data_IF_229007645048
#
_entry.id   IF_229007645048
#
_cell.length_a   1.000
_cell.length_b   1.000
_cell.length_c   1.000
_cell.angle_alpha   90.00
_cell.angle_beta   90.00
_cell.angle_gamma   90.00
#
_symmetry.space_group_name_H-M   'P 1'
#
loop_
_entity.id
_entity.type
_entity.pdbx_description
1 polymer ?
#
# COMPACT_ATOMS: atom_id res chain seq x y z
N UNK A 1 1.85 31.81 -13.02
CA UNK A 1 0.39 31.16 -12.81
C UNK A 1 0.09 30.08 -12.25
N UNK A 2 -0.81 30.00 -11.07
CA UNK A 2 -1.65 28.89 -10.71
C UNK A 2 -1.91 28.24 -11.56
N UNK A 3 -1.92 26.47 -11.32
CA UNK A 3 -2.40 25.95 -12.02
C UNK A 3 -3.55 25.33 -11.55
N UNK A 4 -4.12 25.63 -10.10
CA UNK A 4 -5.52 25.26 -9.37
C UNK A 4 -5.40 26.06 -8.26
N UNK A 5 -6.84 26.56 -8.58
CA UNK A 5 -6.95 28.08 -7.11
C UNK A 5 -8.61 27.02 -6.91
N UNK A 6 -8.56 27.25 -5.41
CA UNK A 6 -9.71 27.22 -4.17
C UNK A 6 -9.59 28.54 -3.58
N UNK A 7 -11.06 28.76 -3.27
CA UNK A 7 -11.34 30.35 -2.56
C UNK A 7 -12.79 29.70 -1.76
N UNK A 8 -12.40 29.60 -0.29
CA UNK A 8 -13.09 29.38 0.82
C UNK A 8 -13.74 28.11 0.89
N UNK A 9 -13.56 27.02 0.02
CA UNK A 9 -14.17 25.85 -0.57
C UNK A 9 -14.64 25.15 0.58
N UNK A 10 -15.50 24.66 0.69
CA UNK A 10 -16.56 23.66 1.53
C UNK A 10 -17.09 22.23 1.01
N UNK A 11 -16.93 21.35 1.23
CA UNK A 11 -17.69 20.13 1.01
C UNK A 11 -18.33 18.87 1.94
N UNK A 12 -19.02 18.37 1.13
CA UNK A 12 -19.60 17.59 2.27
C UNK A 12 -20.55 16.70 1.87
N UNK A 13 -20.18 14.77 1.53
CA UNK A 13 -20.57 13.95 0.80
C UNK A 13 -21.81 13.81 1.40
N UNK A 14 -22.99 13.36 0.43
CA UNK A 14 -24.05 12.81 0.12
C UNK A 14 -24.47 12.65 1.67
N UNK A 15 -23.62 11.50 2.05
CA UNK A 15 -24.44 11.02 3.73
C UNK A 15 -23.69 11.34 4.91
N UNK A 16 -22.59 12.10 4.80
CA UNK A 16 -21.59 12.50 5.76
C UNK A 16 -22.26 13.59 6.79
N UNK A 17 -21.93 13.02 7.92
CA UNK A 17 -22.62 14.05 9.00
C UNK A 17 -21.22 15.52 9.23
N UNK A 18 -20.34 15.21 8.82
CA UNK A 18 -19.09 16.37 8.70
C UNK A 18 -18.59 16.75 7.09
N UNK A 19 -18.27 17.67 7.38
CA UNK A 19 -17.51 18.64 6.37
C UNK A 19 -16.01 17.90 6.17
N UNK A 20 -15.97 17.35 4.64
CA UNK A 20 -14.97 16.79 4.31
C UNK A 20 -13.62 17.46 3.71
N UNK A 21 -13.80 18.81 3.86
CA UNK A 21 -13.25 20.44 3.60
C UNK A 21 -14.38 21.00 4.13
N UNK A 22 -12.99 22.41 4.86
CA UNK A 22 -13.83 23.41 5.43
C UNK A 22 -12.84 24.72 5.30
N UNK A 23 -13.89 25.41 4.30
CA UNK A 23 -13.40 26.97 4.22
C UNK A 23 -11.96 27.29 3.31
N UNK A 24 -10.75 26.32 2.69
CA UNK A 24 -9.79 26.20 2.02
C UNK A 24 -9.77 27.23 1.63
N UNK A 25 -8.31 27.86 1.79
CA UNK A 25 -8.13 28.78 0.72
C UNK A 25 -6.64 28.02 0.25
N UNK A 26 -6.12 28.10 -1.61
CA UNK A 26 -5.30 27.17 -1.89
C UNK A 26 -5.48 27.79 -3.46
N UNK A 27 -3.53 28.19 -2.96
CA UNK A 27 -2.97 28.01 -4.70
C UNK A 27 -1.95 26.96 -5.15
N UNK A 28 -1.91 25.94 -6.16
CA UNK A 28 -1.12 25.23 -6.18
C UNK A 28 -0.50 25.80 -7.93
N UNK A 29 1.25 26.25 -7.89
CA UNK A 29 1.75 26.31 -8.80
C UNK A 29 2.38 25.20 -9.22
N UNK A 30 3.45 25.43 -10.02
CA UNK A 30 4.00 24.26 -10.58
C UNK A 30 5.11 23.98 -9.67
N UNK A 31 5.36 22.90 -9.71
CA UNK A 31 6.11 21.89 -8.60
C UNK A 31 5.82 20.74 -8.50
N UNK A 32 6.62 20.10 -7.13
CA UNK A 32 6.17 18.98 -6.38
C UNK A 32 5.43 19.40 -5.11
N UNK A 33 4.23 19.27 -5.00
CA UNK A 33 3.56 19.61 -3.65
C UNK A 33 2.80 18.51 -2.92
N UNK A 34 3.57 17.79 -1.69
CA UNK A 34 2.98 16.85 -0.94
C UNK A 34 1.97 17.20 0.85
N UNK A 35 1.13 16.36 0.53
CA UNK A 35 -0.46 16.37 0.94
C UNK A 35 -0.34 15.59 2.32
N UNK A 36 0.23 15.67 3.44
CA UNK A 36 0.25 15.07 4.59
C UNK A 36 -1.05 14.96 5.80
N UNK A 37 -0.90 14.05 6.44
CA UNK A 37 -1.96 14.13 7.60
C UNK A 37 -2.45 13.16 7.69
N UNK A 38 -3.30 13.06 8.67
CA UNK A 38 -3.86 11.66 9.61
C UNK A 38 -5.38 11.32 7.90
N UNK A 39 -5.43 10.22 8.17
CA UNK A 39 -6.45 9.32 6.98
C UNK A 39 -7.46 9.95 7.48
N UNK A 40 -8.27 10.29 6.65
CA UNK A 40 -9.78 10.95 6.92
C UNK A 40 -9.91 12.23 6.83
N UNK A 41 -8.10 12.72 6.63
CA UNK A 41 -8.09 14.48 6.92
C UNK A 41 -8.52 15.04 5.97
N UNK A 42 -8.56 14.51 4.51
CA UNK A 42 -9.64 15.46 3.54
C UNK A 42 -8.61 15.46 2.24
N UNK A 43 -7.14 14.41 2.28
CA UNK A 43 -6.32 14.46 1.42
C UNK A 43 -6.94 13.96 -0.13
N UNK A 44 -7.89 12.87 -0.53
CA UNK A 44 -7.98 12.07 -1.41
C UNK A 44 -9.15 12.66 -1.49
N UNK A 45 -10.18 13.73 -0.92
CA UNK A 45 -11.22 14.57 -1.03
C UNK A 45 -10.94 15.94 -1.69
N UNK A 46 -9.66 16.47 -1.64
CA UNK A 46 -8.86 17.63 -1.75
C UNK A 46 -8.53 17.24 -3.72
N UNK A 47 -7.61 16.10 -4.19
CA UNK A 47 -7.33 15.30 -4.69
C UNK A 47 -8.53 15.28 -6.00
N UNK A 48 -9.13 14.70 -5.52
CA UNK A 48 -10.73 14.44 -6.25
C UNK A 48 -11.60 14.95 -6.45
N UNK A 49 -11.31 16.68 -6.23
CA UNK A 49 -11.78 18.20 -6.31
C UNK A 49 -10.87 18.30 -7.46
N UNK A 50 -9.71 18.59 -7.67
CA UNK A 50 -9.15 18.96 -8.81
C UNK A 50 -9.22 18.38 -10.00
N UNK A 51 -9.25 16.96 -9.89
CA UNK A 51 -9.53 16.33 -11.38
C UNK A 51 -11.23 16.80 -11.32
N UNK A 52 -12.46 17.26 -10.77
CA UNK A 52 -13.62 16.88 -10.91
C UNK A 52 -14.43 15.71 -10.46
N UNK A 53 -13.74 14.73 -9.96
CA UNK A 53 -14.66 13.62 -9.44
C UNK A 53 -15.62 13.67 -8.37
N UNK A 54 -14.51 14.82 -7.37
CA UNK A 54 -15.82 16.04 -6.75
C UNK A 54 -16.28 17.00 -7.44
N UNK A 55 -17.37 17.36 -7.14
CA UNK A 55 -18.83 16.81 -6.94
C UNK A 55 -19.66 15.91 -7.86
N UNK A 56 -18.73 16.10 -9.27
CA UNK A 56 -19.46 15.16 -11.02
C UNK A 56 -20.03 14.05 -10.31
N UNK A 57 -18.78 12.86 -10.15
CA UNK A 57 -19.40 11.92 -9.51
C UNK A 57 -19.89 11.70 -8.43
N UNK A 58 -19.47 12.00 -7.14
CA UNK A 58 -19.70 11.67 -5.95
C UNK A 58 -20.93 12.21 -5.44
N UNK A 59 -21.41 13.62 -6.36
CA UNK A 59 -22.56 14.50 -5.23
C UNK A 59 -22.18 15.44 -3.94
N UNK A 60 -22.86 15.78 -3.60
CA UNK A 60 -22.64 15.99 -2.41
C UNK A 60 -22.90 18.28 -2.44
N UNK A 61 -22.66 18.68 -1.10
CA UNK A 61 -23.28 20.09 -0.70
C UNK A 61 -21.37 20.86 -1.07
N UNK A 62 -21.72 21.54 -1.92
CA UNK A 62 -20.31 22.35 -2.43
C UNK A 62 -20.78 23.94 -2.15
N UNK A 63 -19.64 25.07 -1.45
CA UNK A 63 -19.61 25.80 -1.44
C UNK A 63 -18.07 26.80 -1.78
N UNK A 64 -18.15 27.89 -2.44
CA UNK A 64 -16.74 28.42 -2.44
C UNK A 64 -16.52 28.44 -4.09
N UNK A 65 -15.15 28.63 -4.28
CA UNK A 65 -14.46 28.37 -6.05
C UNK A 65 -13.59 27.42 -5.77
N UNK A 66 -13.60 27.00 -7.27
CA UNK A 66 -12.24 26.02 -7.34
C UNK A 66 -12.17 25.85 -9.11
N UNK A 67 -11.00 26.37 -9.28
CA UNK A 67 -10.28 26.33 -10.49
C UNK A 67 -9.28 25.76 -10.63
N UNK A 68 -9.67 25.09 -12.07
CA UNK A 68 -8.20 24.20 -12.36
C UNK A 68 -7.50 24.50 -13.63
N UNK A 69 -6.94 25.33 -14.23
CA UNK A 69 -6.02 25.45 -15.66
C UNK A 69 -7.19 26.37 -16.32
N UNK A 70 -7.47 27.42 -15.54
CA UNK A 70 -8.36 28.59 -15.63
C UNK A 70 -9.83 28.15 -15.73
N UNK A 71 -10.71 27.03 -15.92
CA UNK A 71 -11.31 26.50 -16.07
C UNK A 71 -12.31 25.89 -14.48
N UNK A 72 -13.41 26.54 -14.07
CA UNK A 72 -13.99 26.13 -13.39
C UNK A 72 -14.72 24.72 -13.18
N UNK A 73 -14.25 24.13 -12.12
CA UNK A 73 -14.60 22.57 -11.61
C UNK A 73 -16.05 22.55 -11.66
N UNK A 74 -16.57 23.14 -10.92
CA UNK A 74 -18.23 22.85 -11.19
C UNK A 74 -18.66 22.99 -12.08
N UNK A 75 -18.14 23.95 -13.11
CA UNK A 75 -19.31 24.14 -14.34
C UNK A 75 -18.92 23.41 -14.92
N UNK A 76 -17.20 22.68 -15.53
CA UNK A 76 -17.13 22.32 -16.42
C UNK A 76 -17.12 20.87 -16.46
N UNK A 77 -17.53 20.02 -17.53
CA UNK A 77 -17.47 18.62 -17.84
C UNK A 77 -16.15 17.70 -17.16
N UNK A 78 -16.39 16.43 -16.59
CA UNK A 78 -15.15 15.86 -16.40
C UNK A 78 -13.90 15.60 -17.48
N UNK A 79 -14.59 15.17 -18.87
CA UNK A 79 -13.95 14.81 -20.06
C UNK A 79 -12.86 16.27 -20.25
N UNK A 80 -13.78 17.54 -19.95
CA UNK A 80 -12.87 18.41 -19.97
C UNK A 80 -11.46 18.50 -19.59
N UNK A 81 -12.18 18.68 -18.11
CA UNK A 81 -10.90 18.39 -17.13
C UNK A 81 -9.81 17.66 -17.10
N UNK A 82 -10.31 16.68 -17.64
CA UNK A 82 -9.43 15.44 -18.08
C UNK A 82 -8.13 15.70 -18.87
N UNK A 83 -8.00 16.35 -19.35
CA UNK A 83 -6.99 16.97 -20.12
C UNK A 83 -5.86 18.02 -19.40
N UNK A 84 -6.55 18.97 -18.83
CA UNK A 84 -5.73 19.50 -17.62
C UNK A 84 -5.35 19.03 -16.28
N UNK A 85 -6.04 17.93 -15.64
CA UNK A 85 -5.41 17.14 -14.84
C UNK A 85 -5.35 15.53 -14.77
N UNK A 86 -4.48 15.19 -14.68
CA UNK A 86 -4.08 13.89 -14.47
C UNK A 86 -3.94 13.24 -13.09
N UNK A 87 -4.70 12.05 -13.09
CA UNK A 87 -4.79 11.00 -11.63
C UNK A 87 -4.56 10.11 -11.63
N UNK A 88 -4.03 9.54 -10.67
CA UNK A 88 -3.42 8.04 -10.40
C UNK A 88 -4.06 7.63 -9.06
N UNK A 89 -5.14 6.89 -9.21
CA UNK A 89 -5.92 6.53 -7.78
C UNK A 89 -4.45 5.50 -7.02
N UNK A 90 -5.03 5.27 -5.56
CA UNK A 90 -4.44 4.80 -4.39
C UNK A 90 -4.54 2.95 -5.27
N UNK A 91 -4.78 2.60 -5.85
CA UNK A 91 -4.60 1.06 -6.38
C UNK A 91 -5.10 1.18 -8.21
N UNK A 92 -3.95 1.76 -8.81
CA UNK A 92 -3.72 1.69 -10.00
C UNK A 92 -4.21 0.15 -10.90
N UNK A 93 -4.18 -0.74 -10.29
CA UNK A 93 -4.88 -2.28 -10.70
C UNK A 93 -6.35 -1.46 -11.40
N UNK A 94 -7.29 -0.94 -9.96
CA UNK A 94 -8.87 -0.58 -10.28
C UNK A 94 -8.83 0.57 -11.31
N UNK A 95 -7.60 1.13 -11.95
CA UNK A 95 -7.54 2.19 -12.76
C UNK A 95 -7.73 1.65 -14.15
N UNK A 96 -6.94 0.44 -14.28
CA UNK A 96 -6.37 0.16 -15.76
C UNK A 96 -7.68 -0.37 -16.58
N UNK A 97 -7.82 0.36 -17.51
CA UNK A 97 -9.02 -0.13 -18.43
C UNK A 97 -8.43 -1.20 -19.77
N UNK A 98 -7.11 -1.47 -20.17
CA UNK A 98 -6.19 -2.46 -21.06
C UNK A 98 -5.11 -3.12 -20.89
N UNK A 99 -5.21 -4.25 -21.26
CA UNK A 99 -4.57 -5.34 -20.39
C UNK A 99 -3.25 -4.98 -20.95
N UNK A 100 -2.65 -4.31 -22.00
CA UNK A 100 -1.53 -4.01 -22.58
C UNK A 100 -0.62 -2.61 -22.66
N UNK A 101 0.27 -2.25 -21.77
CA UNK A 101 1.20 -0.91 -21.53
C UNK A 101 0.84 -0.18 -22.64
N UNK A 102 0.96 -0.11 -23.97
CA UNK A 102 0.64 1.03 -24.76
C UNK A 102 -0.64 0.92 -25.35
N UNK A 103 -1.56 -0.02 -25.23
CA UNK A 103 -3.00 0.32 -24.93
C UNK A 103 -3.85 1.19 -23.98
N UNK A 104 -2.87 0.77 -22.89
CA UNK A 104 -3.74 1.53 -21.48
C UNK A 104 -3.17 3.35 -21.75
N UNK A 105 -1.71 3.41 -22.23
CA UNK A 105 -1.04 4.77 -22.33
C UNK A 105 -2.12 5.18 -23.57
N UNK A 106 -2.45 4.58 -24.51
CA UNK A 106 -3.09 5.49 -25.56
C UNK A 106 -4.67 5.52 -25.00
N UNK A 107 -5.38 5.00 -24.27
CA UNK A 107 -6.66 5.06 -24.09
C UNK A 107 -6.99 6.00 -23.50
N UNK A 108 -6.48 7.25 -23.22
CA UNK A 108 -6.63 8.76 -23.11
C UNK A 108 -6.90 9.09 -24.49
N UNK A 109 -5.44 9.30 -25.41
CA UNK A 109 -5.00 9.73 -26.89
C UNK A 109 -6.45 9.16 -27.48
N UNK A 110 -7.08 8.10 -27.41
CA UNK A 110 -7.98 7.08 -28.48
C UNK A 110 -9.57 8.14 -27.96
N UNK A 111 -9.39 8.31 -26.73
CA UNK A 111 -10.73 8.82 -26.14
C UNK A 111 -10.97 10.64 -26.48
N UNK A 112 -9.59 10.97 -27.34
CA UNK A 112 -9.63 12.24 -27.63
C UNK A 112 -9.28 11.83 -29.33
N UNK A 113 -9.85 11.29 -29.60
CA UNK A 113 -9.91 10.93 -31.16
C UNK A 113 -8.51 11.44 -31.69
N UNK A 114 -7.12 10.77 -31.21
CA UNK A 114 -6.12 10.88 -31.94
C UNK A 114 -5.72 9.37 -31.94
N UNK A 115 -5.01 9.54 -33.70
CA UNK A 115 -4.73 8.16 -34.36
C UNK A 115 -3.46 8.02 -34.61
N UNK A 116 -3.27 7.02 -35.51
CA UNK A 116 -2.23 7.05 -36.47
C UNK A 116 -0.30 7.36 -35.84
N UNK A 117 0.13 7.66 -36.32
CA UNK A 117 1.85 8.02 -36.32
C UNK A 117 1.86 9.11 -34.83
N UNK A 118 0.67 10.11 -34.46
CA UNK A 118 0.42 11.01 -33.38
C UNK A 118 0.31 10.06 -32.55
N UNK A 119 -1.05 8.95 -31.97
CA UNK A 119 -0.92 8.51 -31.48
C UNK A 119 0.27 7.21 -30.94
N UNK A 120 0.61 6.75 -31.34
CA UNK A 120 2.05 6.46 -31.55
C UNK A 120 3.31 7.00 -30.38
N UNK A 121 3.31 8.05 -31.05
CA UNK A 121 4.27 9.19 -30.47
C UNK A 121 3.64 9.80 -29.09
N UNK A 122 2.88 9.86 -28.64
CA UNK A 122 2.17 10.37 -27.82
C UNK A 122 2.09 9.82 -26.86
N UNK A 123 2.11 8.11 -27.23
CA UNK A 123 2.04 7.05 -26.46
C UNK A 123 4.02 6.89 -25.83
N UNK A 124 5.01 6.89 -26.58
CA UNK A 124 6.04 6.69 -26.20
C UNK A 124 6.41 7.91 -25.82
N UNK A 125 5.99 8.87 -26.24
CA UNK A 125 6.75 10.52 -24.94
C UNK A 125 6.26 10.12 -23.82
N UNK A 126 4.87 9.71 -23.72
CA UNK A 126 4.52 9.64 -22.15
C UNK A 126 5.29 8.39 -21.54
N UNK A 127 5.56 7.15 -21.60
CA UNK A 127 6.57 6.18 -21.03
C UNK A 127 7.70 6.84 -20.98
N UNK A 128 8.15 7.11 -22.30
CA UNK A 128 9.65 7.92 -21.76
C UNK A 128 9.73 8.94 -20.68
N UNK A 129 9.01 10.08 -20.49
CA UNK A 129 8.66 10.63 -19.56
C UNK A 129 8.62 10.26 -17.99
N UNK A 130 8.28 8.48 -17.73
CA UNK A 130 8.30 8.16 -16.51
C UNK A 130 9.40 7.12 -16.56
N UNK A 131 10.30 7.05 -17.74
CA UNK A 131 11.37 5.78 -17.62
C UNK A 131 10.59 4.83 -17.98
N UNK A 132 9.32 4.14 -18.81
CA UNK A 132 8.98 2.99 -18.60
C UNK A 132 9.24 2.73 -20.64
N UNK A 133 9.49 3.40 -21.03
CA UNK A 133 9.66 3.02 -22.46
C UNK A 133 9.92 1.28 -22.95
N UNK A 134 10.90 0.87 -21.97
CA UNK A 134 11.24 -0.80 -22.15
C UNK A 134 10.54 -1.47 -21.76
N UNK A 135 8.77 -1.22 -21.36
CA UNK A 135 7.97 -2.00 -20.89
C UNK A 135 6.73 -2.18 -22.10
N UNK A 136 7.08 -1.07 -23.17
CA UNK A 136 6.23 -1.34 -24.50
C UNK A 136 6.26 -2.23 -24.58
N UNK A 137 5.22 -3.64 -25.26
CA UNK A 137 4.46 -4.57 -25.61
C UNK A 137 4.78 -5.51 -24.00
N UNK A 138 4.74 -5.33 -23.41
CA UNK A 138 4.42 -5.91 -21.91
C UNK A 138 2.37 -5.53 -21.35
N UNK A 139 2.27 -6.92 -21.04
CA UNK A 139 0.91 -7.01 -20.20
C UNK A 139 1.17 -6.99 -18.66
N UNK A 140 -0.21 -5.63 -18.65
CA UNK A 140 -0.08 -4.82 -17.23
C UNK A 140 0.20 -6.54 -16.17
N UNK A 141 -0.27 -7.27 -16.54
CA UNK A 141 -0.17 -8.72 -15.54
C UNK A 141 0.78 -8.93 -14.92
N UNK A 142 1.90 -8.45 -16.41
CA UNK A 142 3.36 -9.47 -15.73
C UNK A 142 3.95 -8.52 -15.38
N UNK A 143 3.86 -7.07 -14.86
CA UNK A 143 4.69 -5.72 -14.33
C UNK A 143 4.56 -6.01 -13.02
N UNK A 144 5.98 -5.63 -12.65
CA UNK A 144 6.03 -5.21 -11.32
C UNK A 144 4.84 -4.49 -10.33
N UNK A 145 4.99 -3.88 -9.06
CA UNK A 145 4.22 -2.89 -8.87
C UNK A 145 4.60 -1.30 -9.41
N UNK A 146 5.56 -1.26 -9.24
CA UNK A 146 6.51 0.18 -9.24
C UNK A 146 6.42 0.14 -10.64
N UNK A 147 6.62 -0.56 -12.08
CA UNK A 147 6.64 -0.48 -13.81
C UNK A 147 5.14 -0.07 -13.37
N UNK A 148 4.25 -1.39 -13.01
CA UNK A 148 2.37 -0.10 -12.98
C UNK A 148 2.63 0.62 -13.14
N UNK A 149 2.98 1.46 -11.66
CA UNK A 149 2.59 2.87 -11.09
C UNK A 149 3.22 3.34 -12.35
N UNK A 150 4.21 3.31 -13.03
CA UNK A 150 4.93 4.46 -13.58
C UNK A 150 4.22 3.88 -15.05
N UNK A 151 3.39 3.03 -15.42
CA UNK A 151 2.80 3.32 -16.85
C UNK A 151 1.41 4.03 -16.47
N UNK A 152 0.42 3.56 -14.96
CA UNK A 152 -0.11 4.31 -14.61
C UNK A 152 -0.43 6.00 -14.83
N UNK A 153 0.81 6.12 -14.44
CA UNK A 153 1.52 7.87 -14.60
C UNK A 153 1.95 8.14 -16.20
N UNK A 154 1.66 7.19 -16.76
CA UNK A 154 2.36 7.65 -18.32
C UNK A 154 1.05 7.56 -18.89
N UNK A 155 -0.26 6.84 -18.29
CA UNK A 155 -1.87 7.00 -18.50
C UNK A 155 -1.95 8.30 -18.19
N UNK A 156 -1.90 8.92 -17.55
CA UNK A 156 -2.32 10.01 -16.77
C UNK A 156 -1.65 11.14 -17.33
N UNK A 157 -0.55 10.98 -17.50
CA UNK A 157 0.23 12.13 -18.70
C UNK A 157 0.28 12.02 -19.81
N UNK A 158 -0.86 11.34 -20.86
CA UNK A 158 -0.58 10.87 -22.37
C UNK A 158 -1.72 11.93 -22.81
N UNK A 159 -2.57 12.74 -22.13
CA UNK A 159 -3.02 14.08 -22.55
C UNK A 159 -2.64 15.60 -21.96
N UNK A 160 -1.65 15.01 -21.45
CA UNK A 160 -0.20 16.13 -21.39
C UNK A 160 -0.88 17.30 -20.30
N UNK A 161 -1.39 16.93 -19.21
CA UNK A 161 -1.70 17.47 -18.31
C UNK A 161 -0.95 18.74 -17.75
N UNK A 162 -1.61 19.59 -16.85
CA UNK A 162 -0.78 20.29 -16.63
C UNK A 162 -0.74 20.79 -14.98
N UNK A 163 -1.33 19.71 -14.24
CA UNK A 163 -1.61 19.37 -12.87
C UNK A 163 -1.42 17.43 -13.19
N UNK A 164 -0.56 16.55 -12.20
CA UNK A 164 -0.69 15.80 -11.92
C UNK A 164 -1.29 15.10 -10.48
N UNK A 165 -2.59 14.92 -10.24
CA UNK A 165 -2.85 14.10 -8.78
C UNK A 165 -2.49 12.64 -8.29
N UNK A 166 -2.13 13.09 -7.28
CA UNK A 166 -1.22 11.07 -6.77
C UNK A 166 -2.16 10.88 -5.89
N UNK A 167 -2.86 9.95 -5.57
CA UNK A 167 -3.66 9.40 -4.22
C UNK A 167 -2.91 8.41 -3.61
N UNK A 168 -1.64 8.28 -2.65
CA UNK A 168 -1.50 7.35 -1.95
C UNK A 168 -0.56 6.65 -3.36
N UNK A 169 0.58 6.73 -4.45
CA UNK A 169 1.30 6.36 -5.49
C UNK A 169 2.11 5.16 -5.06
N UNK A 170 2.41 5.49 -3.64
CA UNK A 170 3.63 4.39 -3.19
C UNK A 170 3.21 3.51 -2.24
N UNK A 171 1.82 2.78 -1.66
CA UNK A 171 0.93 2.49 -0.90
C UNK A 171 1.31 0.89 -1.01
N UNK A 172 1.49 0.36 -2.42
CA UNK A 172 1.90 -0.74 -2.45
C UNK A 172 3.28 -1.56 -3.15
N UNK A 173 3.94 -0.46 -3.06
CA UNK A 173 5.67 -0.96 -3.53
C UNK A 173 6.38 -0.64 -2.69
N UNK A 174 7.72 -1.60 -3.07
CA UNK A 174 8.67 -2.00 -2.41
C UNK A 174 9.66 -0.67 -2.51
N UNK A 175 10.69 -0.61 -1.67
CA UNK A 175 11.82 0.72 -2.02
C UNK A 175 12.07 1.03 -3.26
N UNK A 176 12.37 0.17 -3.96
CA UNK A 176 12.87 0.01 -5.26
C UNK A 176 12.02 0.80 -6.17
N UNK A 177 10.39 0.34 -6.26
CA UNK A 177 9.02 0.73 -7.30
C UNK A 177 9.03 2.40 -6.56
N UNK A 178 9.25 2.66 -5.45
CA UNK A 178 8.96 4.13 -4.65
C UNK A 178 10.25 4.95 -5.22
N UNK A 179 11.07 4.49 -5.13
CA UNK A 179 12.80 5.46 -6.07
C UNK A 179 12.38 5.39 -7.30
N UNK A 180 12.12 4.85 -8.09
CA UNK A 180 11.51 4.96 -9.45
C UNK A 180 10.34 6.22 -9.83
N UNK A 181 9.23 5.80 -8.59
CA UNK A 181 7.74 6.31 -8.26
C UNK A 181 8.52 8.11 -8.45
N UNK A 182 9.08 8.10 -7.49
CA UNK A 182 9.91 9.64 -6.64
C UNK A 182 10.94 10.46 -7.90
N UNK A 183 11.32 9.25 -8.40
CA UNK A 183 11.91 9.97 -9.34
C UNK A 183 11.26 10.56 -10.95
N UNK A 184 10.21 9.32 -11.48
CA UNK A 184 10.20 10.58 -11.98
C UNK A 184 8.81 11.39 -11.95
N UNK A 185 8.30 11.13 -10.18
CA UNK A 185 7.72 12.88 -9.92
C UNK A 185 8.82 13.50 -9.65
N UNK A 186 9.81 13.69 -9.49
CA UNK A 186 11.08 14.60 -9.42
C UNK A 186 10.72 15.66 -10.89
N UNK A 187 11.46 14.65 -11.56
CA UNK A 187 11.65 14.87 -13.13
C UNK A 187 10.29 15.75 -13.68
N UNK A 188 9.22 15.71 -13.67
CA UNK A 188 7.97 16.12 -14.05
C UNK A 188 7.85 17.20 -13.14
N UNK A 189 8.20 17.46 -11.78
CA UNK A 189 8.03 18.41 -11.45
C UNK A 189 9.05 19.63 -11.88
N UNK A 190 10.29 19.30 -12.39
CA UNK A 190 10.91 20.00 -12.67
C UNK A 190 10.93 20.32 -14.24
N UNK A 191 10.11 19.85 -15.28
CA UNK A 191 9.41 20.25 -16.28
C UNK A 191 8.84 21.06 -16.40
N UNK A 192 8.21 21.36 -14.84
CA UNK A 192 7.30 22.91 -14.62
C UNK A 192 5.83 22.47 -15.01
N UNK A 193 5.12 20.85 -14.63
CA UNK A 193 4.41 20.11 -13.67
C UNK A 193 4.10 20.31 -12.14
N UNK A 194 3.07 21.11 -12.22
CA UNK A 194 2.05 21.00 -11.03
C UNK A 194 1.88 19.18 -10.33
N UNK A 195 2.84 18.86 -9.49
CA UNK A 195 2.29 17.56 -9.10
C UNK A 195 2.30 17.61 -7.90
N UNK A 196 0.90 17.24 -7.42
CA UNK A 196 0.68 17.17 -6.27
C UNK A 196 0.50 15.40 -5.32
N UNK A 197 0.74 15.13 -4.55
CA UNK A 197 1.35 14.02 -4.07
C UNK A 197 0.51 14.03 -2.60
N UNK A 198 -0.79 12.80 -2.21
CA UNK A 198 -1.33 12.71 -0.99
C UNK A 198 -0.63 11.31 -0.77
N UNK A 199 0.73 11.25 0.98
CA UNK A 199 1.16 10.20 1.18
C UNK A 199 0.83 9.81 2.76
N UNK A 200 0.59 8.69 3.06
CA UNK A 200 0.57 8.62 4.39
C UNK A 200 1.82 8.75 4.89
N UNK A 201 3.55 8.11 4.51
CA UNK A 201 4.59 8.20 4.76
C UNK A 201 5.33 9.09 4.44
N UNK A 202 5.63 9.98 5.14
CA UNK A 202 6.74 11.22 5.11
C UNK A 202 8.04 11.02 4.28
N UNK A 203 8.66 9.44 4.02
CA UNK A 203 9.87 9.10 4.17
C UNK A 203 10.79 9.45 2.99
N UNK A 204 9.93 9.11 2.39
CA UNK A 204 10.22 9.46 0.59
C UNK A 204 9.84 11.15 -0.39
N UNK A 205 9.18 11.55 0.34
CA UNK A 205 8.50 12.83 -0.09
C UNK A 205 8.80 13.84 0.56
N UNK A 206 9.14 13.67 1.70
CA UNK A 206 9.10 15.19 2.34
C UNK A 206 10.53 15.54 1.76
N UNK A 207 11.45 15.11 1.81
CA UNK A 207 12.67 15.50 1.11
C UNK A 207 12.92 15.97 -0.44
N UNK A 208 12.06 15.77 -1.12
CA UNK A 208 11.28 16.03 -2.56
C UNK A 208 10.74 17.39 -2.64
N UNK A 209 9.70 17.20 -1.65
CA UNK A 209 8.43 18.17 -1.95
C UNK A 209 8.83 19.50 -2.13
N UNK A 210 8.95 20.59 -2.80
CA UNK A 210 8.72 21.76 -2.50
C UNK A 210 8.16 22.87 -1.58
N UNK A 211 7.07 21.94 -1.95
CA UNK A 211 5.88 22.64 -0.55
C UNK A 211 4.99 21.20 0.31
N UNK A 212 4.60 21.36 1.50
CA UNK A 212 4.23 20.50 2.13
C UNK A 212 2.86 21.30 2.74
N UNK A 213 1.60 20.76 2.56
CA UNK A 213 0.31 20.97 3.01
C UNK A 213 -0.08 19.92 3.87
N UNK A 214 -0.50 20.38 5.27
CA UNK A 214 -1.07 19.60 6.05
C UNK A 214 -2.95 19.77 5.86
N UNK A 215 -3.01 18.30 5.63
CA UNK A 215 -4.58 18.10 5.74
C UNK A 215 -5.08 17.30 6.71
N UNK A 216 -6.08 18.06 7.79
CA UNK A 216 -6.49 18.09 8.99
C UNK A 216 -7.49 18.27 9.39
N UNK A 217 -8.67 17.17 9.58
CA UNK A 217 -10.18 17.38 9.89
C UNK A 217 -11.08 18.96 8.40
N UNK A 218 -10.54 18.36 7.07
CA UNK A 218 -10.77 19.13 6.25
C UNK A 218 -10.42 20.32 6.21
N UNK A 219 -9.50 20.98 6.86
CA UNK A 219 -8.45 22.10 7.03
C UNK A 219 -7.02 22.13 6.03
N UNK A 220 -7.02 23.30 5.61
CA UNK A 220 -5.81 22.86 4.99
C UNK A 220 -4.56 24.11 5.17
N UNK A 221 -3.25 23.79 5.81
CA UNK A 221 -2.35 24.27 6.55
C UNK A 221 -1.36 24.42 5.54
N UNK A 222 -0.60 25.59 5.09
CA UNK A 222 0.69 25.31 4.17
C UNK A 222 1.75 25.39 5.10
N UNK A 223 2.74 24.35 5.15
CA UNK A 223 3.71 24.46 6.08
C UNK A 223 5.05 24.69 5.43
N UNK A 224 4.94 25.33 3.79
CA UNK A 224 6.07 25.46 3.03
C UNK A 224 6.86 24.62 2.76
N UNK A 225 8.47 25.00 2.41
CA UNK A 225 9.62 23.86 1.73
C UNK A 225 10.15 23.25 3.11
N UNK A 226 9.60 21.71 3.10
CA UNK A 226 10.31 21.02 4.51
C UNK A 226 9.77 21.01 5.60
N UNK A 227 8.66 20.27 5.53
CA UNK A 227 8.44 19.67 6.80
C UNK A 227 8.77 18.11 7.69
N UNK A 228 9.65 17.91 7.26
CA UNK A 228 10.58 17.01 7.11
C UNK A 228 10.54 16.15 8.65
N UNK A 229 11.40 17.81 9.60
CA UNK A 229 12.04 17.78 10.63
C UNK A 229 10.75 18.20 11.82
N UNK A 230 9.09 18.29 11.29
CA UNK A 230 8.71 18.08 11.86
C UNK A 230 7.42 16.94 12.26
N UNK A 231 7.89 15.92 11.07
CA UNK A 231 7.08 14.79 11.24
C UNK A 231 8.05 13.67 11.47
N UNK A 232 9.43 13.87 11.24
CA UNK A 232 10.33 12.96 11.84
C UNK A 232 10.68 12.85 13.35
N UNK A 233 9.42 11.85 14.06
CA UNK A 233 9.20 11.25 15.64
C UNK A 233 8.58 10.28 15.02
N UNK A 234 8.67 9.30 14.03
CA UNK A 234 8.93 7.73 14.42
C UNK A 234 10.32 6.99 14.16
N UNK A 235 11.28 7.44 15.38
CA UNK A 235 12.14 6.65 15.30
C UNK A 235 12.37 5.50 14.86
N UNK A 236 12.85 4.77 13.97
CA UNK A 236 12.93 3.28 13.94
C UNK A 236 12.57 2.24 14.99
N UNK A 237 11.53 1.61 15.52
CA UNK A 237 11.58 1.53 16.82
C UNK A 237 12.41 0.62 16.96
N UNK A 238 13.22 0.79 18.19
CA UNK A 238 14.13 -0.23 18.52
C UNK A 238 13.68 -1.67 18.74
N UNK A 239 14.33 -2.38 17.53
CA UNK A 239 14.01 -3.89 17.16
C UNK A 239 14.07 -4.53 18.83
N UNK A 240 12.74 -5.11 18.94
CA UNK A 240 13.42 -6.15 20.77
C UNK A 240 14.00 -6.72 20.10
N UNK A 241 14.86 -7.13 21.14
CA UNK A 241 16.07 -7.81 21.26
C UNK A 241 15.70 -9.04 22.11
N UNK A 242 14.94 -10.20 21.12
CA UNK A 242 15.05 -11.00 22.44
C UNK A 242 15.74 -11.90 22.94
N UNK A 243 15.96 -12.34 24.26
CA UNK A 243 16.86 -13.44 24.71
C UNK A 243 16.05 -14.53 24.21
N UNK A 244 17.08 -15.01 23.12
CA UNK A 244 16.70 -16.55 22.91
C UNK A 244 16.69 -17.77 23.29
N UNK A 245 15.64 -18.21 23.86
CA UNK A 245 15.56 -19.43 24.86
C UNK A 245 13.81 -20.02 24.60
N UNK A 246 13.49 -19.82 23.31
CA UNK A 246 12.13 -20.89 23.20
C UNK A 246 12.50 -22.24 22.62
N UNK A 247 11.73 -22.81 22.21
CA UNK A 247 11.94 -24.32 21.89
C UNK A 247 11.43 -24.02 20.30
N UNK A 248 12.44 -24.74 19.44
CA UNK A 248 11.97 -24.74 18.09
C UNK A 248 10.67 -24.90 17.28
N UNK A 249 10.29 -23.94 16.49
CA UNK A 249 8.63 -24.08 16.14
C UNK A 249 9.12 -24.65 14.75
N UNK A 250 9.91 -24.11 14.02
CA UNK A 250 10.26 -24.73 12.25
C UNK A 250 11.41 -24.22 12.25
N UNK A 251 12.15 -24.65 11.18
CA UNK A 251 13.50 -25.10 10.61
C UNK A 251 13.24 -25.38 9.07
N UNK A 252 13.84 -24.84 8.41
CA UNK A 252 14.36 -24.57 7.03
C UNK A 252 16.10 -25.41 7.14
N UNK A 253 16.65 -26.59 6.31
CA UNK A 253 18.05 -26.83 6.85
C UNK A 253 18.14 -27.26 4.90
N UNK A 254 19.48 -26.24 4.09
CA UNK A 254 19.93 -26.69 3.21
C UNK A 254 19.20 -26.11 2.26
N UNK A 255 17.44 -25.64 2.02
CA UNK A 255 16.89 -25.86 1.54
C UNK A 255 17.37 -24.75 0.18
N UNK A 256 16.37 -25.66 -0.90
CA UNK A 256 16.25 -24.91 -2.33
C UNK A 256 15.17 -24.90 -2.60
N UNK A 257 14.53 -23.99 -2.96
CA UNK A 257 13.00 -23.34 -3.75
C UNK A 257 12.41 -22.22 -4.32
N UNK A 258 12.13 -22.78 -5.57
CA UNK A 258 11.17 -21.76 -6.16
C UNK A 258 10.25 -22.51 -7.29
N UNK A 259 9.88 -21.35 -7.63
CA UNK A 259 8.35 -21.66 -8.60
C UNK A 259 8.43 -22.77 -9.77
N UNK A 260 7.65 -23.56 -9.94
CA UNK A 260 7.67 -24.90 -11.44
C UNK A 260 8.91 -25.34 -11.43
N UNK A 261 9.69 -25.47 -9.97
CA UNK A 261 10.95 -26.25 -10.35
C UNK A 261 12.32 -25.85 -10.36
N UNK A 262 12.12 -24.32 -10.73
CA UNK A 262 13.08 -23.43 -11.35
C UNK A 262 13.77 -23.06 -9.75
N UNK A 263 14.90 -22.99 -9.44
CA UNK A 263 15.38 -22.39 -8.09
C UNK A 263 15.39 -20.81 -7.85
N UNK A 264 14.55 -20.70 -6.54
CA UNK A 264 14.70 -18.94 -6.50
C UNK A 264 15.49 -18.63 -5.28
N UNK A 265 15.17 -19.40 -4.12
CA UNK A 265 15.88 -19.16 -2.76
C UNK A 265 16.43 -20.43 -2.72
N UNK A 266 18.27 -20.42 -2.64
CA UNK A 266 19.47 -21.11 -2.30
C UNK A 266 19.74 -21.53 -1.08
N UNK A 267 20.15 -22.65 -0.74
CA UNK A 267 21.18 -23.33 0.45
C UNK A 267 20.66 -22.26 1.80
N UNK A 268 19.23 -22.45 2.08
CA UNK A 268 18.60 -21.73 3.34
C UNK A 268 18.75 -22.44 4.73
N UNK A 269 19.67 -21.83 5.70
CA UNK A 269 19.11 -22.46 6.79
C UNK A 269 18.54 -21.59 7.76
N UNK A 270 17.53 -21.39 8.56
CA UNK A 270 16.78 -20.74 8.91
C UNK A 270 16.18 -21.56 9.81
N UNK A 271 15.93 -20.57 10.82
CA UNK A 271 15.13 -21.39 12.16
C UNK A 271 14.18 -20.02 12.68
N UNK A 272 13.10 -20.64 13.01
CA UNK A 272 12.59 -19.99 14.41
C UNK A 272 11.81 -20.21 15.57
N UNK A 273 11.47 -19.69 16.68
CA UNK A 273 11.40 -20.24 18.08
C UNK A 273 9.47 -20.58 17.94
N UNK A 274 8.96 -21.32 19.04
CA UNK A 274 7.38 -20.73 19.45
C UNK A 274 7.72 -19.77 19.63
N UNK A 275 5.99 -18.47 19.77
CA UNK A 275 5.77 -17.16 20.16
C UNK A 275 6.89 -16.30 19.71
N UNK A 276 7.77 -16.48 18.70
CA UNK A 276 8.48 -15.56 17.87
C UNK A 276 7.52 -14.93 17.17
N UNK A 277 7.78 -13.43 16.69
CA UNK A 277 7.42 -12.72 15.34
C UNK A 277 8.47 -12.33 14.57
N UNK A 278 8.40 -13.16 13.63
CA UNK A 278 9.46 -12.84 12.37
C UNK A 278 8.99 -11.95 11.30
N UNK A 279 9.34 -10.83 11.13
CA UNK A 279 9.47 -9.89 9.85
C UNK A 279 9.87 -11.00 8.49
N UNK A 280 9.50 -10.46 7.37
CA UNK A 280 10.14 -11.06 5.93
C UNK A 280 10.05 -9.76 5.19
N UNK A 281 11.80 -8.80 4.95
CA UNK A 281 11.23 -7.99 4.41
C UNK A 281 12.39 -8.14 2.83
N UNK A 282 11.77 -7.32 2.31
CA UNK A 282 12.61 -7.44 0.48
C UNK A 282 12.30 -7.06 -0.49
N UNK A 283 12.83 -7.03 -1.59
CA UNK A 283 11.79 -6.63 -3.02
C UNK A 283 10.70 -7.27 -2.92
N UNK A 284 9.79 -6.86 -4.08
CA UNK A 284 8.94 -7.94 -4.41
C UNK A 284 9.67 -8.36 -5.89
N UNK A 285 8.85 -9.75 -5.85
CA UNK A 285 9.72 -10.73 -6.36
C UNK A 285 11.39 -11.17 -5.41
N UNK A 286 11.21 -11.04 -4.53
CA UNK A 286 13.05 -11.27 -3.88
C UNK A 286 12.78 -12.62 -3.28
N UNK A 287 11.34 -13.13 -3.15
CA UNK A 287 11.46 -14.46 -2.56
C UNK A 287 10.31 -14.97 -1.41
N UNK A 288 9.64 -14.20 -0.74
CA UNK A 288 9.11 -13.54 0.34
C UNK A 288 7.75 -14.41 0.60
N UNK A 289 6.97 -14.44 -0.52
CA UNK A 289 5.91 -15.31 -0.82
C UNK A 289 6.06 -16.61 -0.92
N UNK A 290 7.80 -17.34 -1.55
CA UNK A 290 8.27 -18.24 -2.20
C UNK A 290 8.39 -19.43 -0.74
N UNK A 291 9.01 -18.26 0.60
CA UNK A 291 9.70 -18.61 1.16
C UNK A 291 8.37 -19.53 2.19
N UNK A 292 7.24 -18.27 2.24
CA UNK A 292 6.21 -18.55 3.25
C UNK A 292 4.96 -19.77 2.61
N UNK A 293 5.65 -19.90 1.28
CA UNK A 293 4.80 -21.11 1.02
C UNK A 293 5.53 -22.29 0.84
N UNK A 294 6.85 -22.69 1.08
CA UNK A 294 7.74 -23.34 1.28
C UNK A 294 7.40 -23.82 2.71
N UNK A 295 7.17 -22.89 3.99
CA UNK A 295 6.31 -22.86 5.37
C UNK A 295 5.53 -22.99 5.67
N UNK A 296 4.46 -22.97 4.24
CA UNK A 296 3.18 -23.81 4.68
C UNK A 296 3.00 -25.04 4.57
N UNK A 297 4.20 -25.51 3.21
CA UNK A 297 4.02 -27.13 2.47
C UNK A 297 3.29 -26.97 1.60
N UNK A 298 2.68 -25.94 1.16
CA UNK A 298 2.11 -25.89 -0.53
C UNK A 298 3.03 -25.67 -1.74
N UNK A 299 4.20 -25.30 -1.72
CA UNK A 299 5.47 -25.95 -2.43
C UNK A 299 6.57 -26.09 -1.64
N UNK A 300 7.28 -27.32 -2.03
CA UNK A 300 8.16 -28.40 -2.09
C UNK A 300 9.34 -27.85 -2.56
N UNK A 301 9.89 -28.24 -1.04
CA UNK A 301 11.84 -27.34 -1.59
C UNK A 301 12.72 -28.88 -2.79
N UNK A 302 13.38 -28.13 -3.51
CA UNK A 302 13.96 -28.88 -4.61
C UNK A 302 15.21 -29.85 -4.13
N UNK A 303 15.99 -29.33 -2.97
CA UNK A 303 17.01 -29.78 -1.95
C UNK A 303 16.49 -29.31 -0.83
N UNK A 304 16.90 -30.26 0.38
CA UNK A 304 16.78 -30.15 1.46
C UNK A 304 15.71 -30.13 2.59
N UNK A 305 15.79 -29.56 3.58
CA UNK A 305 14.40 -30.09 4.68
C UNK A 305 14.25 -28.68 4.88
N UNK A 306 12.38 -29.07 5.20
CA UNK A 306 11.53 -28.40 6.66
C UNK A 306 10.79 -29.22 7.03
N UNK A 307 10.93 -28.70 8.50
CA UNK A 307 10.71 -29.07 10.40
C UNK A 307 9.62 -28.30 10.53
N UNK A 308 8.62 -29.12 11.03
CA UNK A 308 7.60 -28.07 11.88
C UNK A 308 6.99 -29.07 13.26
N UNK A 309 6.78 -27.94 14.18
CA UNK A 309 5.97 -28.31 15.51
C UNK A 309 4.58 -29.10 14.98
N UNK A 310 4.18 -30.19 15.39
CA UNK A 310 3.38 -30.50 14.74
C UNK A 310 1.65 -29.88 14.98
N UNK A 311 0.64 -29.65 14.33
CA UNK A 311 -0.27 -28.59 14.44
C UNK A 311 -0.79 -27.66 13.31
N UNK A 312 -1.55 -27.30 13.16
CA UNK A 312 -2.51 -26.56 12.27
C UNK A 312 -1.54 -24.80 11.52
N UNK A 313 -1.13 -25.40 10.66
CA UNK A 313 -0.37 -24.13 9.98
C UNK A 313 -1.50 -23.18 8.98
N UNK A 314 -1.50 -21.62 9.66
CA UNK A 314 -2.36 -20.62 9.37
C UNK A 314 -1.52 -20.03 8.22
N UNK A 315 -1.98 -20.01 6.89
CA UNK A 315 -1.49 -19.25 5.74
C UNK A 315 -2.71 -18.05 5.04
N UNK A 316 -1.94 -16.80 5.05
CA UNK A 316 -2.74 -15.58 4.17
C UNK A 316 -2.17 -15.36 3.20
N UNK A 317 -2.49 -15.98 1.78
CA UNK A 317 -1.92 -15.21 0.57
C UNK A 317 -2.30 -13.97 0.47
N UNK A 318 -1.56 -13.72 -0.70
CA UNK A 318 -1.05 -12.14 -0.75
C UNK A 318 -2.69 -11.69 -1.77
N UNK A 319 -3.66 -12.60 -2.17
CA UNK A 319 -4.76 -12.88 -2.29
C UNK A 319 -5.80 -13.69 -1.74
N UNK A 320 -6.28 -12.51 -0.24
CA UNK A 320 -7.01 -13.41 0.57
C UNK A 320 -8.80 -13.40 0.46
N UNK A 321 -9.00 -12.22 -0.97
CA UNK A 321 -10.38 -13.08 -1.41
C UNK A 321 -11.08 -14.14 -1.85
N UNK A 322 -9.48 -15.28 -1.81
CA UNK A 322 -9.96 -16.31 -2.26
C UNK A 322 -10.42 -17.17 -1.11
N UNK A 323 -10.12 -16.80 0.27
CA UNK A 323 -10.39 -18.10 1.20
C UNK A 323 -11.65 -17.78 1.80
N UNK A 324 -12.41 -16.75 1.46
CA UNK A 324 -13.97 -16.76 1.54
C UNK A 324 -14.81 -17.02 0.93
N UNK A 325 -15.86 -17.92 1.06
CA UNK A 325 -16.48 -19.09 0.64
C UNK A 325 -18.18 -19.31 1.37
N UNK A 326 -17.96 -19.03 2.60
CA UNK A 326 -19.04 -19.15 3.03
C UNK A 326 -19.79 -18.05 3.15
N UNK A 327 -21.68 -18.12 3.47
CA UNK A 327 -22.76 -17.81 2.86
C UNK A 327 -22.43 -16.00 3.87
N UNK A 328 -21.58 -16.43 5.26
CA UNK A 328 -21.05 -15.39 6.00
C UNK A 328 -20.02 -14.97 6.37
N UNK A 329 -19.22 -13.95 7.21
CA UNK A 329 -17.78 -14.33 7.79
C UNK A 329 -17.54 -14.95 8.97
N UNK A 330 -18.60 -14.96 9.93
CA UNK A 330 -18.70 -15.58 10.96
C UNK A 330 -18.77 -17.01 10.70
N UNK A 331 -19.49 -17.73 9.63
CA UNK A 331 -20.08 -18.86 9.71
C UNK A 331 -17.85 -19.29 9.03
N UNK A 332 -17.18 -18.52 8.15
CA UNK A 332 -16.01 -18.94 7.67
C UNK A 332 -15.40 -18.83 9.17
N UNK A 333 -15.13 -18.15 10.04
CA UNK A 333 -14.08 -18.09 11.59
C UNK A 333 -15.27 -19.79 12.18
N UNK A 334 -16.18 -19.89 12.41
CA UNK A 334 -17.05 -21.01 12.84
C UNK A 334 -16.45 -22.67 12.11
N UNK A 335 -16.06 -22.26 10.84
CA UNK A 335 -15.82 -23.32 10.01
C UNK A 335 -14.00 -23.41 10.31
N UNK A 336 -13.18 -22.48 10.72
CA UNK A 336 -11.76 -22.89 10.78
C UNK A 336 -11.36 -23.37 12.92
N UNK A 337 -12.52 -22.42 13.55
CA UNK A 337 -12.60 -22.61 14.65
C UNK A 337 -13.06 -24.58 14.94
N UNK A 338 -14.08 -24.79 14.51
CA UNK A 338 -14.97 -25.96 14.46
C UNK A 338 -13.40 -27.58 13.79
N UNK A 339 -12.84 -26.88 12.71
CA UNK A 339 -11.78 -28.09 12.47
C UNK A 339 -10.06 -27.76 13.65
N UNK A 340 -10.24 -26.49 14.17
CA UNK A 340 -9.12 -26.52 15.04
C UNK A 340 -9.53 -26.89 16.60
N UNK A 341 -11.05 -27.45 16.90
CA UNK A 341 -11.43 -27.73 18.08
C UNK A 341 -11.06 -26.81 18.79
N UNK A 342 -11.13 -25.58 18.59
CA UNK A 342 -11.47 -24.47 20.03
C UNK A 342 -12.20 -23.48 19.79
N UNK A 343 -12.55 -24.05 21.15
CA UNK A 343 -13.40 -23.06 21.73
C UNK A 343 -13.80 -21.71 21.78
N UNK A 344 -12.71 -20.64 21.44
CA UNK A 344 -12.74 -19.15 20.89
C UNK A 344 -13.65 -18.78 20.43
N UNK A 345 -14.66 -17.75 20.49
CA UNK A 345 -15.70 -16.77 20.16
C UNK A 345 -15.04 -15.90 19.00
N UNK A 346 -15.68 -16.75 17.45
CA UNK A 346 -15.56 -15.73 16.25
C UNK A 346 -15.78 -14.48 16.94
N UNK A 347 -16.97 -14.02 17.68
CA UNK A 347 -16.97 -12.46 18.12
C UNK A 347 -15.72 -11.84 18.49
N UNK A 348 -15.00 -12.82 19.45
CA UNK A 348 -13.62 -11.94 19.81
C UNK A 348 -12.80 -11.57 18.48
N UNK A 349 -12.15 -12.57 18.10
CA UNK A 349 -11.49 -12.22 16.49
C UNK A 349 -11.66 -11.30 15.71
N UNK A 350 -13.18 -11.15 15.61
CA UNK A 350 -14.08 -10.19 14.39
C UNK A 350 -13.91 -8.59 15.38
N UNK A 351 -13.93 -8.61 16.70
CA UNK A 351 -13.82 -7.55 17.65
C UNK A 351 -12.41 -7.37 17.94
N UNK A 352 -11.26 -7.88 17.36
CA UNK A 352 -10.30 -7.19 17.68
C UNK A 352 -9.91 -6.95 16.06
N UNK A 353 -10.12 -7.22 15.17
CA UNK A 353 -10.40 -6.59 13.69
C UNK A 353 -11.18 -5.66 13.33
N UNK A 354 -12.21 -5.06 14.17
CA UNK A 354 -13.55 -4.54 13.99
C UNK A 354 -14.71 -4.96 12.79
N UNK A 355 -14.77 -5.50 12.81
CA UNK A 355 -15.22 -6.50 11.98
C UNK A 355 -17.30 -7.09 12.58
N UNK A 356 -17.17 -6.64 13.79
CA UNK A 356 -18.29 -7.41 14.50
C UNK A 356 -19.99 -7.26 14.09
N UNK A 357 -19.79 -5.38 13.36
CA UNK A 357 -21.06 -5.21 12.75
C UNK A 357 -21.34 -5.91 11.44
N UNK A 358 -20.48 -6.78 10.92
CA UNK A 358 -20.33 -7.42 9.38
C UNK A 358 -20.21 -8.55 9.83
N UNK A 359 -20.43 -9.80 11.09
CA UNK A 359 -20.28 -10.61 10.96
C UNK A 359 -21.20 -11.40 10.17
N UNK A 360 -22.35 -11.03 10.37
CA UNK A 360 -23.86 -12.24 9.12
C UNK A 360 -23.31 -11.48 7.45
N UNK A 361 -22.32 -10.64 7.32
CA UNK A 361 -22.50 -10.14 5.94
C UNK A 361 -21.87 -11.37 5.17
N UNK A 362 -22.52 -11.70 3.85
CA UNK A 362 -21.79 -11.91 2.76
C UNK A 362 -20.39 -11.22 2.43
N UNK A 363 -19.37 -12.18 2.37
CA UNK A 363 -17.72 -11.52 1.93
C UNK A 363 -17.74 -10.88 1.10
N UNK A 364 -18.53 -10.86 -0.32
CA UNK A 364 -18.37 -10.68 -1.39
C UNK A 364 -19.10 -9.21 -1.32
N UNK A 365 -20.04 -8.33 -0.48
CA UNK A 365 -20.77 -7.40 0.21
C UNK A 365 -19.89 -6.53 0.67
N UNK A 366 -18.78 -7.02 1.51
CA UNK A 366 -17.66 -6.23 2.00
C UNK A 366 -16.78 -5.39 1.22
N UNK A 367 -16.15 -4.16 1.72
CA UNK A 367 -14.75 -3.12 0.82
C UNK A 367 -13.50 -4.13 1.04
N UNK A 368 -12.37 -3.67 0.18
CA UNK A 368 -11.72 -4.63 -0.32
C UNK A 368 -10.83 -4.75 1.29
N UNK A 369 -10.85 -3.19 2.11
CA UNK A 369 -9.86 -3.76 3.82
C UNK A 369 -10.77 -4.59 4.92
N UNK A 370 -11.90 -4.07 4.38
CA UNK A 370 -13.11 -5.34 5.21
C UNK A 370 -12.77 -6.86 4.66
N UNK A 371 -12.88 -7.16 3.29
CA UNK A 371 -12.38 -8.79 3.05
C UNK A 371 -10.86 -8.97 3.82
N UNK A 372 -10.05 -8.03 3.61
CA UNK A 372 -8.82 -8.26 3.86
C UNK A 372 -8.47 -9.19 5.63
N UNK A 373 -9.32 -7.96 6.44
CA UNK A 373 -9.53 -7.95 7.71
C UNK A 373 -10.41 -9.13 7.94
N UNK A 374 -11.35 -9.64 7.33
CA UNK A 374 -12.13 -10.96 7.38
C UNK A 374 -11.62 -12.33 6.80
N UNK A 375 -10.67 -12.15 6.12
CA UNK A 375 -9.43 -13.73 5.63
C UNK A 375 -8.54 -13.53 7.04
N UNK A 376 -8.15 -12.52 7.60
CA UNK A 376 -7.20 -12.39 8.48
C UNK A 376 -7.84 -13.01 9.83
N UNK A 377 -9.01 -12.97 10.08
CA UNK A 377 -9.99 -13.34 11.14
C UNK A 377 -9.82 -14.75 11.18
N UNK A 378 -10.53 -14.91 9.71
CA UNK A 378 -10.85 -16.47 9.18
C UNK A 378 -9.49 -17.47 9.17
N UNK A 379 -8.31 -17.23 9.28
CA UNK A 379 -7.65 -18.03 9.18
C UNK A 379 -6.64 -18.14 10.38
N UNK A 380 -6.47 -17.06 11.68
CA UNK A 380 -5.77 -16.73 12.67
C UNK A 380 -6.82 -17.32 13.67
N UNK A 381 -7.95 -17.49 13.42
CA UNK A 381 -8.92 -17.77 14.34
C UNK A 381 -8.56 -19.42 15.06
N UNK A 382 -8.28 -19.93 16.48
CA UNK A 382 -8.24 -20.84 17.17
C UNK A 382 -6.72 -21.12 17.16
N UNK A 383 -5.94 -20.07 17.29
CA UNK A 383 -4.58 -19.60 17.25
C UNK A 383 -3.61 -21.14 17.22
N UNK A 384 -3.64 -20.98 15.27
CA UNK A 384 -2.36 -21.95 14.78
C UNK A 384 -0.87 -22.03 15.35
N UNK A 385 0.03 -23.44 15.20
CA UNK A 385 1.01 -23.65 15.38
C UNK A 385 2.12 -22.34 14.82
N UNK A 386 1.10 -22.20 14.05
CA UNK A 386 2.34 -21.58 12.98
C UNK A 386 1.49 -20.65 12.22
N UNK A 387 1.70 -19.24 12.19
CA UNK A 387 0.98 -18.50 11.60
C UNK A 387 1.51 -17.47 10.64
N UNK A 388 1.45 -18.02 9.05
CA UNK A 388 2.34 -17.28 7.75
C UNK A 388 1.31 -16.03 7.03
N UNK A 389 1.56 -14.87 7.45
CA UNK A 389 0.93 -13.91 6.38
C UNK A 389 1.41 -13.01 5.80
N UNK A 390 0.96 -12.80 4.49
CA UNK A 390 1.83 -12.61 2.88
C UNK A 390 1.52 -10.86 3.35
N UNK A 391 1.63 -9.78 3.40
CA UNK A 391 1.08 -8.74 2.69
C UNK A 391 0.01 -8.56 3.75
N UNK A 392 -0.26 -8.44 5.35
CA UNK A 392 -1.47 -8.28 5.71
C UNK A 392 -2.33 -7.20 5.85
N UNK A 393 -1.18 -6.10 5.86
CA UNK A 393 -1.88 -4.72 6.11
C UNK A 393 -2.37 -3.81 5.03
N UNK A 394 -2.91 -4.27 4.21
CA UNK A 394 -3.11 -4.31 2.64
C UNK A 394 -4.44 -3.23 2.28
N UNK A 395 -4.50 -1.80 2.32
CA UNK A 395 -5.82 -1.82 2.35
C UNK A 395 -6.56 -1.09 3.63
N UNK A 396 -5.97 -1.53 4.54
CA UNK A 396 -6.15 -1.43 6.22
C UNK A 396 -6.31 0.09 6.38
N UNK A 397 -7.12 0.51 7.28
CA UNK A 397 -6.68 1.69 8.00
C UNK A 397 -5.83 1.56 9.30
N UNK A 398 -5.89 2.86 9.81
CA UNK A 398 -4.64 2.51 11.60
C UNK A 398 -5.69 2.07 12.53
N UNK A 399 -6.95 2.05 12.74
CA UNK A 399 -7.90 1.21 14.02
C UNK A 399 -7.60 -0.34 13.35
N UNK A 400 -7.66 -0.53 11.84
CA UNK A 400 -7.77 -1.73 11.52
C UNK A 400 -6.42 -2.86 11.52
N UNK A 401 -5.57 -1.69 11.27
CA UNK A 401 -3.57 -2.17 11.67
C UNK A 401 -3.13 -2.20 13.12
N UNK A 402 -4.28 -1.50 14.23
CA UNK A 402 -4.05 -1.58 15.16
C UNK A 402 -4.53 -3.36 16.12
N UNK A 403 -5.67 -3.39 15.70
CA UNK A 403 -6.31 -4.67 15.83
C UNK A 403 -5.67 -6.14 14.86
N UNK A 404 -4.93 -5.51 13.95
CA UNK A 404 -3.97 -6.77 13.58
C UNK A 404 -3.08 -7.15 14.38
N UNK A 405 -2.15 -6.15 15.14
CA UNK A 405 -1.01 -5.84 16.06
C UNK A 405 -1.45 -6.71 17.29
N UNK A 406 -2.70 -6.42 17.94
CA UNK A 406 -3.25 -7.17 19.15
C UNK A 406 -3.67 -8.62 18.91
N UNK A 407 -4.08 -8.82 17.74
CA UNK A 407 -3.99 -10.41 17.66
C UNK A 407 -2.86 -11.27 16.84
N UNK A 408 -1.43 -10.55 16.70
CA UNK A 408 -0.25 -11.19 16.03
C UNK A 408 0.17 -11.34 17.87
N UNK A 409 0.19 -10.33 18.72
CA UNK A 409 0.63 -10.16 20.26
C UNK A 409 0.51 -11.31 20.84
N UNK A 410 -1.50 -11.03 20.96
CA UNK A 410 -1.53 -12.51 21.64
C UNK A 410 -1.61 -13.57 21.20
N UNK A 411 -1.89 -14.33 19.73
CA UNK A 411 -1.08 -15.53 19.46
C UNK A 411 0.40 -15.43 19.49
N UNK A 412 1.38 -14.60 19.57
CA UNK A 412 3.10 -14.66 20.03
C UNK A 412 2.68 -15.31 21.59
N UNK A 413 1.89 -14.32 22.41
CA UNK A 413 1.98 -14.48 23.76
C UNK A 413 1.19 -16.15 24.22
N UNK A 414 0.24 -16.85 23.47
CA UNK A 414 0.00 -17.74 23.30
C UNK A 414 0.98 -19.24 22.71
N UNK A 415 2.00 -19.07 22.13
CA UNK A 415 3.00 -19.73 21.71
C UNK A 415 3.10 -20.20 20.36
N UNK A 416 2.09 -19.33 19.43
CA UNK A 416 2.78 -19.55 18.18
C UNK A 416 3.54 -18.72 17.90
N UNK A 417 3.84 -19.46 16.38
CA UNK A 417 5.30 -18.84 15.53
C UNK A 417 4.37 -17.96 14.84
N UNK A 418 4.65 -16.54 14.48
CA UNK A 418 4.51 -15.63 13.66
C UNK A 418 5.46 -15.79 12.60
N UNK A 419 4.89 -15.53 11.08
CA UNK A 419 6.14 -15.01 10.25
C UNK A 419 4.87 -14.03 9.12
N UNK A 420 5.54 -12.68 9.33
CA UNK A 420 4.62 -11.39 8.25
C UNK A 420 5.57 -11.27 7.35
N UNK A 421 5.14 -11.60 5.72
CA UNK A 421 5.91 -10.57 4.63
C UNK A 421 5.36 -8.93 5.06
N UNK A 422 6.23 -8.06 4.76
CA UNK A 422 5.40 -6.50 4.72
C UNK A 422 6.53 -6.11 4.59
N UNK A 423 6.51 -4.84 4.05
CA UNK A 423 7.01 -3.43 4.19
C UNK A 423 6.64 -2.22 4.84
N UNK A 424 5.89 -2.62 5.84
CA UNK A 424 5.10 -1.70 6.84
C UNK A 424 6.00 -1.74 7.98
N UNK A 425 6.90 -0.65 7.79
CA UNK A 425 8.15 -0.43 8.81
C UNK A 425 7.39 -0.30 10.37
N UNK A 426 6.32 0.24 11.03
CA UNK A 426 5.64 1.04 11.53
C UNK A 426 5.15 -1.29 12.64
N UNK A 427 4.38 -1.73 11.58
CA UNK A 427 4.32 -2.98 11.94
C UNK A 427 5.54 -3.59 12.28
N UNK A 428 6.38 -3.87 11.86
CA UNK A 428 7.63 -4.78 11.85
C UNK A 428 8.31 -4.35 12.84
N UNK A 429 8.56 -2.92 13.50
CA UNK A 429 9.49 -2.36 14.98
C UNK A 429 8.39 -2.54 15.82
N UNK A 430 7.03 -2.54 15.82
CA UNK A 430 5.96 -2.43 16.87
C UNK A 430 5.51 -4.06 17.44
N UNK A 431 5.74 -4.66 16.37
CA UNK A 431 5.23 -6.38 17.22
C UNK A 431 6.66 -7.49 16.50
N UNK A 432 7.59 -7.05 15.64
CA UNK A 432 8.40 -8.31 15.17
C UNK A 432 9.89 -8.06 16.15
N UNK A 433 9.97 -9.57 16.73
CA UNK A 433 11.53 -9.82 17.38
C UNK A 433 12.37 -10.09 16.25
N UNK A 434 12.59 -10.20 15.07
CA UNK A 434 13.43 -10.80 14.10
C UNK A 434 13.19 -10.30 12.25
N UNK A 435 13.83 -9.66 12.21
CA UNK A 435 13.95 -9.15 10.84
C UNK A 435 15.05 -10.55 9.69
N UNK A 436 14.21 -10.51 9.04
CA UNK A 436 15.08 -11.24 8.08
C UNK A 436 14.71 -10.80 6.37
N UNK A 437 16.13 -10.11 5.57
CA UNK A 437 15.58 -9.73 4.25
C UNK A 437 16.16 -10.66 3.47
N UNK A 438 14.81 -10.99 2.45
CA UNK A 438 15.01 -11.49 1.29
C UNK A 438 15.25 -10.79 -0.23
N UNK A 439 16.21 -10.97 -0.30
CA UNK A 439 17.11 -10.58 -1.87
C UNK A 439 17.69 -11.63 -2.47
N UNK A 440 17.80 -11.35 -4.00
CA UNK A 440 18.71 -11.86 -4.81
C UNK A 440 18.98 -13.67 -4.20
N UNK A 441 18.54 -13.90 -3.97
CA UNK A 441 18.18 -15.59 -4.02
C UNK A 441 18.40 -16.04 -2.79
N UNK A 442 19.23 -14.97 -1.81
CA UNK A 442 19.38 -15.64 -0.40
C UNK A 442 18.13 -14.80 1.19
N UNK A 443 18.48 -15.17 1.70
CA UNK A 443 18.00 -14.54 3.46
C UNK A 443 18.77 -14.55 4.01
N UNK A 444 18.45 -13.01 4.52
CA UNK A 444 19.93 -12.74 5.48
C UNK A 444 19.43 -12.30 7.02
N UNK A 445 19.28 -12.59 8.34
CA UNK A 445 19.37 -11.57 9.53
C UNK A 445 19.50 -10.21 9.30
N UNK A 446 18.50 -9.32 9.42
CA UNK A 446 18.96 -7.81 9.48
C UNK A 446 19.30 -7.65 11.25
N UNK A 447 20.78 -6.76 11.45
CA UNK A 447 21.33 -6.72 12.70
C UNK A 447 19.84 -5.49 13.11
N UNK A 448 19.63 -5.18 14.76
CA UNK A 448 19.27 -4.36 15.11
C UNK A 448 20.07 -2.99 15.16
N UNK A 449 18.99 -2.09 14.63
CA UNK A 449 20.09 -0.69 14.44
C UNK A 449 19.69 -0.62 16.21
N UNK A 450 21.26 -0.73 16.38
CA UNK A 450 21.19 0.36 17.97
C UNK A 450 21.32 1.59 17.48
N UNK A 451 20.37 2.21 18.20
CA UNK A 451 20.63 3.56 18.77
C UNK A 451 21.64 4.18 19.09
N UNK A 452 23.07 3.65 18.96
CA UNK A 452 24.34 4.25 19.43
C UNK A 452 24.28 5.50 19.36
N UNK A 453 23.72 6.48 19.42
CA UNK A 453 24.35 7.90 19.34
C UNK A 453 24.56 8.09 20.79
N UNK A 454 26.23 7.66 21.12
CA UNK A 454 26.86 8.27 22.65
C UNK A 454 27.04 9.49 21.46
N UNK A 455 27.43 10.82 22.72
CA UNK A 455 27.36 11.85 21.91
C UNK A 455 29.15 11.99 22.04
N UNK A 456 29.75 11.99 20.80
CA UNK A 456 31.23 11.98 20.89
C UNK A 456 31.12 13.70 21.15
N UNK A 457 31.52 13.97 22.20
CA UNK A 457 31.87 15.46 22.81
C UNK A 457 32.96 16.08 21.68
N UNK A 458 32.98 17.70 21.91
CA UNK A 458 33.75 18.33 21.54
C UNK A 458 35.07 17.83 21.77
N UNK A 459 36.28 17.48 20.91
CA UNK A 459 37.93 17.52 21.51
C UNK A 459 38.70 17.62 20.26
#
# INVERSE_FOLDING_TARGET
>A
MARATLRSLSYQYPAAAELALRAVDLELDAGLTALVGPSGGGKSTLLRLLNGLVPHFHGGRISGQVTVGGLDVLRTPTRRLAREVGFVFQDPELQAVRSWVEREVAFGLENEAVGGPALRQGVAEALARVGALHLAGRRLATLSGGERQRVALASALALRPQLLALDEPTSQLDHEGTELVAAACQALAAEGLAVVVAEHRDEWLGPLAQRTLLVEAGRVEDLGPAAGDRFTSLEPAAYRTPAHRGVEAWAVRGATVGPAGLPLLQDLDLAGATGEVLALTGPNGGGKTTLLRLLAGTLPPLSGAVSRTPGRVAFLPQNPAALLYRASIREELRATLDRAASAEPPEQVLGELGLLAQAERDPRDLSSGQRQRAAIAAVLAGSPRLALLDEPTRGMDRSARTGLRRLVGRLAAEGSAVIIATHDSQLVGEVCDRVLLVQAGTVREQPALRADLAPQGPG
#
